data_IF_298732124405
#
_entry.id   IF_298732124405
#
_cell.length_a   1.000
_cell.length_b   1.000
_cell.length_c   1.000
_cell.angle_alpha   90.00
_cell.angle_beta   90.00
_cell.angle_gamma   90.00
#
_symmetry.space_group_name_H-M   'P 1'
#
loop_
_entity.id
_entity.type
_entity.pdbx_description
1 polymer ?
#
# COMPACT_ATOMS: atom_id res chain seq x y z
N UNK A 1 6.65 11.78 -13.70
CA UNK A 1 6.02 11.59 -12.29
C UNK A 1 5.09 10.83 -11.82
N UNK A 2 5.09 9.64 -12.44
CA UNK A 2 5.11 8.49 -11.48
C UNK A 2 3.78 8.56 -10.54
N UNK A 3 2.78 7.89 -11.03
CA UNK A 3 1.25 7.53 -10.80
C UNK A 3 1.43 6.70 -8.89
N UNK A 4 2.47 6.02 -8.56
CA UNK A 4 2.83 5.55 -7.76
C UNK A 4 2.79 6.23 -6.35
N UNK A 5 3.54 7.51 -7.07
CA UNK A 5 4.22 8.36 -5.89
C UNK A 5 3.07 9.28 -5.34
N UNK A 6 2.48 9.59 -5.90
CA UNK A 6 1.07 10.00 -5.89
C UNK A 6 0.13 9.26 -5.29
N UNK A 7 -0.30 7.74 -5.80
CA UNK A 7 -0.82 7.15 -4.75
C UNK A 7 -0.14 7.03 -3.70
N UNK A 8 1.01 6.84 -3.21
CA UNK A 8 2.11 6.73 -2.22
C UNK A 8 1.42 8.03 -1.12
N UNK A 9 1.71 9.44 -1.31
CA UNK A 9 1.47 10.44 -1.28
C UNK A 9 -0.84 10.38 -0.45
N UNK A 10 -1.28 10.04 -1.35
CA UNK A 10 -3.01 9.83 -1.12
C UNK A 10 -3.01 9.29 -0.16
N UNK A 11 -2.15 8.27 -0.42
CA UNK A 11 -3.35 6.73 -0.12
C UNK A 11 -2.39 6.22 1.76
N UNK A 12 -0.98 6.28 1.64
CA UNK A 12 -0.31 5.88 2.73
C UNK A 12 -1.31 5.89 4.04
N UNK A 13 -1.60 7.28 4.75
CA UNK A 13 -1.71 7.39 6.29
C UNK A 13 -2.77 6.92 6.18
N UNK A 14 -3.91 6.86 5.07
CA UNK A 14 -4.97 6.03 5.59
C UNK A 14 -5.15 4.76 4.74
N UNK A 15 -3.82 4.13 4.51
CA UNK A 15 -4.05 2.54 4.49
C UNK A 15 -3.29 1.61 5.39
N UNK A 16 -2.32 2.58 6.41
CA UNK A 16 -1.72 2.65 7.89
C UNK A 16 -2.94 2.53 8.69
N UNK A 17 -3.88 3.50 8.70
CA UNK A 17 -4.76 4.01 9.64
C UNK A 17 -6.07 2.68 9.68
N UNK A 18 -5.93 2.08 8.18
CA UNK A 18 -7.00 0.54 8.23
C UNK A 18 -6.85 -0.39 8.85
N UNK A 19 -5.49 -0.45 8.57
CA UNK A 19 -4.36 -1.73 8.68
C UNK A 19 -4.26 -1.65 10.47
N UNK A 20 -4.04 -0.73 11.38
CA UNK A 20 -3.20 -0.54 13.01
C UNK A 20 -5.04 -1.28 13.22
N UNK A 21 -5.93 -0.48 13.00
CA UNK A 21 -7.50 -1.58 13.40
C UNK A 21 -7.61 -2.66 12.94
N UNK A 22 -6.77 -3.31 11.99
CA UNK A 22 -6.90 -4.99 11.71
C UNK A 22 -5.86 -5.53 12.77
N UNK A 23 -4.56 -5.05 12.81
CA UNK A 23 -3.08 -5.38 13.67
C UNK A 23 -3.63 -5.75 14.89
N UNK A 24 -3.74 -3.99 15.15
CA UNK A 24 -3.57 -3.69 16.21
C UNK A 24 -2.47 -3.13 16.58
N UNK A 25 -1.32 -2.77 15.91
CA UNK A 25 -0.44 -2.29 16.10
C UNK A 25 0.32 -1.45 15.15
N UNK A 26 1.03 -0.58 15.46
CA UNK A 26 1.27 0.37 14.57
C UNK A 26 2.24 -0.02 13.63
N UNK A 27 3.50 -0.20 14.38
CA UNK A 27 4.73 -0.73 13.93
C UNK A 27 4.56 -1.92 12.54
N UNK A 28 3.58 -3.02 12.87
CA UNK A 28 3.36 -3.85 12.10
C UNK A 28 2.52 -3.60 10.84
N UNK A 29 1.66 -2.35 11.50
CA UNK A 29 0.66 -1.73 10.14
C UNK A 29 1.40 -1.02 9.21
N UNK A 30 2.38 -0.11 9.79
CA UNK A 30 3.08 0.61 8.64
C UNK A 30 4.31 -0.21 7.88
N UNK A 31 5.25 -1.13 8.62
CA UNK A 31 5.75 -2.13 7.60
C UNK A 31 4.95 -2.53 6.37
N UNK A 32 4.11 -2.90 7.00
CA UNK A 32 3.20 -4.17 5.78
C UNK A 32 2.77 -3.11 4.62
N UNK A 33 2.43 -1.76 5.36
CA UNK A 33 2.51 -0.81 4.26
C UNK A 33 3.06 -0.33 2.85
N UNK A 34 4.33 -0.30 4.24
CA UNK A 34 5.76 -0.27 2.98
C UNK A 34 6.02 -0.84 2.17
N UNK A 35 5.89 -2.34 2.71
CA UNK A 35 6.14 -3.10 1.93
C UNK A 35 5.31 -3.51 0.55
N UNK A 36 3.76 -3.44 0.61
CA UNK A 36 3.11 -2.84 -0.04
C UNK A 36 3.22 -2.33 -1.56
N UNK A 37 3.64 -1.15 -1.11
CA UNK A 37 4.53 0.08 -2.21
C UNK A 37 5.62 -0.74 -2.74
N UNK A 38 6.36 -1.21 -1.85
CA UNK A 38 7.80 -1.46 -2.45
C UNK A 38 7.47 -3.21 -3.94
N UNK A 39 6.59 -3.93 -3.49
CA UNK A 39 5.76 -4.47 -4.25
C UNK A 39 5.07 -3.64 -5.85
N UNK A 40 4.56 -2.38 -5.02
CA UNK A 40 4.01 -1.86 -5.83
C UNK A 40 5.14 -1.28 -7.03
N UNK A 41 6.40 -0.98 -6.49
CA UNK A 41 7.42 -0.18 -7.11
C UNK A 41 7.78 -1.15 -7.74
N UNK A 42 7.90 -2.41 -7.53
CA UNK A 42 8.37 -3.36 -8.49
C UNK A 42 7.31 -4.13 -9.82
N UNK A 43 5.98 -4.17 -9.46
CA UNK A 43 4.73 -5.04 -10.05
C UNK A 43 4.30 -3.89 -11.14
N UNK A 44 3.60 -2.85 -10.71
CA UNK A 44 3.28 -1.79 -11.68
C UNK A 44 3.88 -1.00 -13.24
N UNK A 45 5.11 -0.87 -12.90
CA UNK A 45 5.47 -0.58 -14.37
C UNK A 45 5.82 -1.66 -15.41
N UNK A 46 5.46 -2.51 -15.56
CA UNK A 46 5.07 -3.48 -15.95
C UNK A 46 3.60 -4.31 -16.35
N UNK A 47 3.12 -4.13 -15.56
CA UNK A 47 1.39 -4.51 -15.20
C UNK A 47 0.51 -3.70 -15.38
N UNK A 48 1.38 -2.28 -15.10
CA UNK A 48 0.33 -1.03 -15.24
C UNK A 48 -0.68 -0.87 -13.59
N UNK A 49 -1.20 0.00 -13.66
CA UNK A 49 -1.46 0.22 -11.93
C UNK A 49 -2.71 -0.03 -12.20
N UNK A 50 -2.94 -0.74 -11.12
CA UNK A 50 -4.38 -1.39 -10.57
C UNK A 50 -5.43 -0.26 -10.44
N UNK A 51 -6.55 -0.73 -11.09
CA UNK A 51 -8.22 -0.14 -11.30
C UNK A 51 -8.50 0.84 -9.70
N UNK A 52 -7.70 0.19 -9.03
CA UNK A 52 -8.37 0.09 -7.23
C UNK A 52 -6.97 0.44 -6.64
N UNK A 53 -6.03 0.74 -6.92
CA UNK A 53 -4.39 0.97 -6.22
C UNK A 53 -4.66 1.28 -4.50
N UNK A 54 -5.59 1.41 -4.08
CA UNK A 54 -5.50 2.12 -2.67
C UNK A 54 -6.07 0.03 -2.12
N UNK A 55 -6.98 0.17 -3.08
CA UNK A 55 -7.48 -1.18 -2.55
C UNK A 55 -6.56 -2.48 -2.87
N UNK A 56 -5.60 -2.41 -3.65
CA UNK A 56 -4.34 -3.09 -3.97
C UNK A 56 -3.06 -3.31 -2.69
N UNK A 57 -3.18 -2.18 -2.24
CA UNK A 57 -2.31 -1.91 -1.00
C UNK A 57 -2.70 -2.41 -0.29
N UNK A 58 -3.88 -2.20 0.40
CA UNK A 58 -4.58 -2.67 1.85
C UNK A 58 -4.50 -4.37 1.74
N UNK A 59 -5.18 -4.86 0.26
CA UNK A 59 -4.42 -6.35 -0.03
C UNK A 59 -3.38 -6.91 0.34
N UNK A 60 -2.46 -6.59 -0.46
CA UNK A 60 -1.38 -7.16 -0.23
C UNK A 60 -0.74 -6.73 1.01
N UNK A 61 -0.54 -5.57 1.50
CA UNK A 61 -0.07 -5.53 2.80
C UNK A 61 -1.15 -6.59 4.20
N UNK A 62 -2.03 -6.57 3.85
CA UNK A 62 -2.58 -7.94 4.46
C UNK A 62 -2.49 -9.47 4.32
N UNK A 63 -2.15 -9.60 3.24
CA UNK A 63 -1.64 -10.81 2.88
C UNK A 63 0.19 -10.87 3.03
N UNK A 64 0.98 -10.02 3.44
CA UNK A 64 2.36 -10.36 3.86
C UNK A 64 1.81 -11.01 5.52
#
# INVERSE_FOLDING_TARGET
MTDIEQVFREEHGRAVAVLVRVFGDIDLAEEAVQDAFAAAVERWPSTGVPASPAGWIITTARNR
#
